data_IF_017085340941
#
_entry.id   IF_017085340941
#
_cell.length_a   1.000
_cell.length_b   1.000
_cell.length_c   1.000
_cell.angle_alpha   90.00
_cell.angle_beta   90.00
_cell.angle_gamma   90.00
#
_symmetry.space_group_name_H-M   'P 1'
#
loop_
_entity.id
_entity.type
_entity.pdbx_description
1 polymer ?
#
# COMPACT_ATOMS: atom_id res chain seq x y z
N UNK A 1 -36.84 -6.78 -29.26
CA UNK A 1 -36.02 -6.02 -28.39
C UNK A 1 -36.18 -5.86 -26.77
N UNK A 2 -34.84 -6.94 -26.17
CA UNK A 2 -34.80 -7.05 -24.56
C UNK A 2 -34.54 -5.55 -23.93
N UNK A 3 -35.71 -5.86 -23.27
CA UNK A 3 -35.43 -4.35 -22.02
C UNK A 3 -34.42 -5.32 -21.39
N UNK A 4 -33.20 -3.75 -21.35
CA UNK A 4 -32.28 -4.44 -20.68
C UNK A 4 -32.59 -3.94 -19.05
N UNK A 5 -32.70 -5.01 -17.88
CA UNK A 5 -33.74 -4.44 -17.09
C UNK A 5 -32.15 -3.55 -16.17
N UNK A 6 -33.05 -2.43 -15.52
CA UNK A 6 -32.21 -1.29 -15.05
C UNK A 6 -31.62 -2.05 -14.09
N UNK A 7 -29.95 -2.02 -14.02
CA UNK A 7 -28.92 -2.64 -13.31
C UNK A 7 -29.41 -1.99 -11.91
N UNK A 8 -29.31 -2.65 -10.64
CA UNK A 8 -29.46 -1.63 -9.54
C UNK A 8 -28.48 -0.88 -9.14
N UNK A 9 -27.98 0.02 -9.00
CA UNK A 9 -27.06 1.07 -8.84
C UNK A 9 -26.76 0.22 -7.43
N UNK A 10 -25.31 -0.64 -7.37
CA UNK A 10 -24.54 -0.56 -6.77
C UNK A 10 -23.69 0.63 -5.38
N UNK A 11 -24.36 0.05 -4.35
CA UNK A 11 -23.99 0.58 -2.67
C UNK A 11 -22.58 -0.48 -2.26
N UNK A 12 -21.26 -0.16 -2.24
CA UNK A 12 -20.15 -0.95 -2.15
C UNK A 12 -19.62 -0.13 -0.39
N UNK A 13 -19.12 -1.23 0.31
CA UNK A 13 -18.70 -1.25 1.28
C UNK A 13 -16.97 -1.37 1.40
N UNK A 14 -15.98 -0.66 1.21
CA UNK A 14 -14.81 -1.14 1.31
C UNK A 14 -14.40 -1.44 3.36
N UNK A 15 -13.80 -2.01 3.43
CA UNK A 15 -13.06 -1.99 5.13
C UNK A 15 -11.98 -2.26 4.65
N UNK A 16 -11.31 -1.72 5.46
CA UNK A 16 -9.32 -1.32 5.59
C UNK A 16 -9.26 -0.57 7.18
N UNK A 17 -8.90 -1.60 8.13
CA UNK A 17 -9.09 -1.26 9.29
C UNK A 17 -7.67 -0.25 9.83
N UNK A 18 -6.62 -1.23 9.83
CA UNK A 18 -4.85 -0.39 10.22
C UNK A 18 -4.75 0.32 9.00
N UNK A 19 -4.09 1.26 9.74
CA UNK A 19 -2.71 2.09 8.89
C UNK A 19 -3.62 3.21 9.07
N UNK A 20 -2.67 4.37 8.34
CA UNK A 20 -3.03 5.69 8.64
C UNK A 20 -3.66 6.20 7.61
N UNK A 21 -5.32 6.40 7.02
CA UNK A 21 -6.15 6.19 6.09
C UNK A 21 -6.81 7.82 5.71
N UNK A 22 -6.70 8.44 4.79
CA UNK A 22 -7.31 9.99 4.52
C UNK A 22 -7.26 10.16 3.37
N UNK A 23 -8.14 10.42 2.41
CA UNK A 23 -8.31 11.09 0.96
C UNK A 23 -7.22 11.79 0.17
N UNK A 24 -6.14 12.79 1.05
CA UNK A 24 -4.96 13.59 0.46
C UNK A 24 -3.78 12.85 1.52
N UNK A 25 -2.97 13.84 1.03
CA UNK A 25 -1.69 13.51 1.17
C UNK A 25 -1.41 12.81 2.18
N UNK A 26 -1.58 11.57 1.83
CA UNK A 26 -1.36 10.27 2.26
C UNK A 26 0.39 10.32 2.87
N UNK A 27 0.44 9.73 4.33
CA UNK A 27 1.56 9.85 4.79
C UNK A 27 2.45 7.99 4.53
N UNK A 28 2.41 7.93 2.76
CA UNK A 28 2.90 6.75 2.54
C UNK A 28 4.62 6.22 3.01
N UNK A 29 4.70 5.12 4.11
CA UNK A 29 6.02 4.68 4.51
C UNK A 29 6.46 5.38 5.81
N UNK A 30 5.47 6.23 6.62
CA UNK A 30 5.48 6.53 7.95
C UNK A 30 5.98 5.58 8.98
N UNK A 31 5.43 4.34 8.96
CA UNK A 31 5.13 3.19 9.99
C UNK A 31 5.09 1.94 8.87
N UNK A 32 5.21 0.86 9.21
CA UNK A 32 4.99 -0.26 8.32
C UNK A 32 3.72 -0.46 8.05
N UNK A 33 2.09 -0.13 8.84
CA UNK A 33 0.77 -0.21 8.67
C UNK A 33 0.42 0.76 7.75
N UNK A 34 1.17 2.03 7.33
CA UNK A 34 0.95 3.22 6.62
C UNK A 34 1.75 2.94 5.19
N UNK A 35 1.17 2.04 3.99
CA UNK A 35 1.94 1.64 2.90
C UNK A 35 1.39 1.42 1.66
N UNK A 36 1.12 1.11 0.86
CA UNK A 36 1.10 0.82 -0.27
C UNK A 36 -1.13 0.36 -0.37
N UNK A 37 -1.27 -0.60 0.94
CA UNK A 37 -2.38 -0.76 0.99
C UNK A 37 -2.99 0.21 1.41
N UNK A 38 -2.43 1.41 2.00
CA UNK A 38 -3.65 2.42 2.10
C UNK A 38 -3.83 3.47 1.21
N UNK A 39 -2.73 3.67 -0.10
CA UNK A 39 -3.09 4.40 -1.45
C UNK A 39 -3.82 3.31 -1.74
N UNK A 40 -4.07 1.51 -2.11
CA UNK A 40 -4.57 1.40 -2.73
C UNK A 40 -5.89 1.44 -2.43
N UNK A 41 -6.41 1.56 -1.69
CA UNK A 41 -8.13 1.45 -1.13
C UNK A 41 -8.54 2.84 -1.07
N UNK A 42 -8.08 3.96 -0.75
CA UNK A 42 -8.54 5.17 -1.13
C UNK A 42 -8.85 5.28 -2.70
N UNK A 43 -7.37 4.76 -3.94
CA UNK A 43 -7.76 5.04 -5.39
C UNK A 43 -8.79 4.09 -5.81
N UNK A 44 -9.24 2.97 -5.03
CA UNK A 44 -10.13 1.88 -5.41
C UNK A 44 -11.44 2.64 -5.16
N UNK A 45 -11.68 3.27 -4.02
CA UNK A 45 -12.81 3.69 -3.69
C UNK A 45 -13.20 4.69 -4.87
N UNK A 46 -12.03 5.59 -5.08
CA UNK A 46 -12.30 6.93 -6.13
C UNK A 46 -12.64 6.71 -7.68
N UNK A 47 -11.95 5.06 -7.61
CA UNK A 47 -11.97 4.66 -9.14
C UNK A 47 -13.17 3.99 -9.09
N UNK A 48 -13.78 3.21 -7.98
CA UNK A 48 -15.19 2.50 -8.10
C UNK A 48 -16.22 3.78 -8.11
N UNK A 49 -16.11 4.79 -7.54
CA UNK A 49 -17.22 5.65 -7.60
C UNK A 49 -17.39 6.15 -8.96
N UNK A 50 -16.19 6.58 -9.89
CA UNK A 50 -16.40 6.87 -11.49
C UNK A 50 -17.29 5.93 -11.96
N UNK A 51 -17.87 4.55 -11.86
CA UNK A 51 -18.20 3.80 -12.37
C UNK A 51 -19.93 3.77 -12.94
N UNK A 52 -20.77 3.82 -14.20
CA UNK A 52 -21.65 4.63 -14.04
C UNK A 52 -23.04 3.97 -13.36
N UNK A 53 -22.54 2.52 -12.56
CA UNK A 53 -23.68 1.23 -12.19
C UNK A 53 -22.91 1.82 -10.60
N UNK A 54 -21.94 2.44 -10.32
CA UNK A 54 -22.16 2.68 -8.96
C UNK A 54 -22.37 3.92 -8.10
N UNK A 55 -23.08 3.76 -7.06
CA UNK A 55 -24.57 5.16 -6.84
C UNK A 55 -23.57 5.59 -5.55
N UNK A 56 -22.71 4.95 -5.12
CA UNK A 56 -21.96 5.17 -3.53
C UNK A 56 -21.27 3.87 -3.27
N UNK A 57 -20.16 4.74 -2.44
CA UNK A 57 -18.55 4.02 -2.10
C UNK A 57 -18.74 4.12 -0.78
N UNK A 58 -18.62 3.74 0.04
CA UNK A 58 -17.89 3.56 1.64
C UNK A 58 -16.88 3.22 1.92
N UNK A 59 -15.60 3.72 2.42
CA UNK A 59 -14.13 3.16 2.34
C UNK A 59 -14.44 3.37 3.85
N UNK A 60 -14.23 2.08 4.66
CA UNK A 60 -14.50 1.98 6.35
C UNK A 60 -13.44 1.93 6.46
N UNK A 61 -12.94 2.66 7.89
CA UNK A 61 -11.30 2.22 8.68
C UNK A 61 -11.78 2.82 10.12
N UNK A 62 -10.93 2.71 10.74
CA UNK A 62 -11.07 2.78 12.10
C UNK A 62 -10.79 4.52 12.25
N UNK A 63 -11.65 5.22 13.24
CA UNK A 63 -11.31 6.53 13.87
C UNK A 63 -9.80 6.23 14.49
N UNK A 64 -9.28 7.90 14.56
CA UNK A 64 -8.02 7.82 15.37
C UNK A 64 -7.90 9.19 15.94
N UNK A 65 -8.13 9.20 17.42
CA UNK A 65 -7.95 10.92 17.95
C UNK A 65 -6.73 11.17 19.03
N UNK A 66 -5.45 11.49 18.13
CA UNK A 66 -4.17 11.44 18.40
C UNK A 66 -3.55 12.45 18.06
N UNK A 67 -2.67 13.44 18.62
CA UNK A 67 -2.05 14.72 18.47
C UNK A 67 -0.83 14.32 17.37
N UNK A 68 0.01 13.12 17.56
CA UNK A 68 0.86 13.02 16.96
C UNK A 68 0.50 12.07 15.19
N UNK A 69 -0.53 12.43 15.04
CA UNK A 69 -1.09 11.98 13.97
C UNK A 69 -1.86 12.47 13.31
N UNK A 70 -2.70 14.13 13.81
CA UNK A 70 -2.83 15.08 13.05
C UNK A 70 -4.74 14.37 13.04
N UNK A 71 -5.39 15.63 12.91
CA UNK A 71 -6.60 15.93 13.34
C UNK A 71 -7.91 15.57 12.46
N UNK A 72 -7.38 14.94 11.25
CA UNK A 72 -7.60 14.43 9.71
C UNK A 72 -8.16 13.38 10.14
N UNK A 73 -7.91 12.29 11.02
CA UNK A 73 -7.96 11.15 11.65
C UNK A 73 -9.17 11.03 12.32
N UNK A 74 -9.43 12.05 12.80
CA UNK A 74 -10.40 12.31 13.76
C UNK A 74 -11.90 12.08 13.68
N UNK A 75 -11.94 12.99 11.81
CA UNK A 75 -13.09 13.36 11.91
C UNK A 75 -13.69 11.85 11.28
N UNK A 76 -15.15 11.92 11.47
CA UNK A 76 -16.11 10.27 11.39
C UNK A 76 -16.62 10.66 9.73
N UNK A 77 -16.56 11.34 9.18
CA UNK A 77 -16.50 11.14 7.92
C UNK A 77 -15.71 12.24 6.99
N UNK A 78 -15.06 11.92 6.08
CA UNK A 78 -14.54 12.26 5.18
C UNK A 78 -14.78 12.48 3.16
N UNK A 79 -14.73 13.43 2.32
CA UNK A 79 -15.62 13.34 1.55
C UNK A 79 -14.31 12.45 0.54
N UNK A 80 -14.03 11.78 -0.80
CA UNK A 80 -13.47 11.59 -1.22
C UNK A 80 -13.88 11.92 -3.07
N UNK A 81 -14.84 11.88 -3.12
CA UNK A 81 -15.43 12.39 -4.62
C UNK A 81 -17.37 12.29 -4.14
N UNK A 82 -18.09 12.51 -5.65
CA UNK A 82 -19.13 13.24 -5.08
C UNK A 82 -20.16 11.88 -4.06
N UNK A 83 -19.69 10.90 -4.98
CA UNK A 83 -20.50 9.82 -4.43
C UNK A 83 -19.57 8.51 -3.40
N UNK A 84 -18.22 8.87 -3.08
CA UNK A 84 -17.33 8.31 -2.15
C UNK A 84 -16.81 9.14 -1.06
N UNK A 85 -16.79 8.33 0.10
CA UNK A 85 -16.61 9.11 1.43
C UNK A 85 -15.66 7.98 2.14
N UNK A 86 -14.78 8.30 3.12
CA UNK A 86 -13.85 7.62 3.90
C UNK A 86 -15.20 7.82 4.98
N UNK A 87 -15.37 6.42 5.85
CA UNK A 87 -16.29 6.43 7.24
C UNK A 87 -14.98 5.69 8.25
N UNK A 88 -15.04 6.79 9.01
CA UNK A 88 -14.36 5.85 10.66
C UNK A 88 -14.83 5.93 11.75
N UNK A 89 -14.80 4.69 12.13
CA UNK A 89 -15.56 3.88 13.13
C UNK A 89 -14.94 3.61 14.61
N UNK A 90 -15.17 4.01 15.64
CA UNK A 90 -14.46 3.63 17.09
C UNK A 90 -14.80 2.64 17.12
N UNK A 91 -13.65 2.04 17.61
CA UNK A 91 -12.83 0.88 18.34
C UNK A 91 -11.54 0.89 19.04
N UNK A 92 -11.51 0.67 20.55
CA UNK A 92 -10.61 0.31 21.42
C UNK A 92 -9.91 1.69 21.73
N UNK A 93 -8.65 1.80 21.64
CA UNK A 93 -8.35 3.25 22.39
C UNK A 93 -8.66 3.75 21.21
N UNK A 94 -8.50 5.36 21.56
CA UNK A 94 -8.90 6.41 20.72
C UNK A 94 -7.46 6.75 19.83
N UNK A 95 -5.94 6.89 20.37
CA UNK A 95 -4.74 6.86 20.23
C UNK A 95 -4.34 6.03 18.62
N UNK A 96 -3.82 5.95 17.64
CA UNK A 96 -3.17 4.64 17.04
C UNK A 96 -2.44 3.66 17.82
N UNK A 97 -2.83 3.11 16.89
CA UNK A 97 -2.21 1.45 17.43
C UNK A 97 -2.03 0.95 16.35
N UNK A 98 -1.13 -0.47 16.16
CA UNK A 98 -0.37 -1.21 15.16
C UNK A 98 -1.52 -2.20 15.08
N UNK A 99 -1.31 -2.76 13.60
CA UNK A 99 -1.86 -3.60 13.02
C UNK A 99 -1.93 -5.40 14.33
N UNK A 100 -0.79 -5.43 14.88
CA UNK A 100 -0.71 -6.46 15.27
C UNK A 100 -1.76 -6.81 17.26
N UNK A 101 -2.36 -4.98 17.27
CA UNK A 101 -2.40 -4.71 18.65
C UNK A 101 -4.25 -4.62 18.31
N UNK A 102 -4.36 -4.48 17.37
CA UNK A 102 -6.12 -4.58 16.42
C UNK A 102 -6.98 -5.48 16.62
N UNK A 103 -6.32 -6.51 16.82
CA UNK A 103 -6.94 -7.90 16.91
C UNK A 103 -8.30 -8.03 18.31
N UNK A 104 -7.92 -7.30 19.81
CA UNK A 104 -8.89 -6.94 20.74
C UNK A 104 -10.06 -6.24 20.25
N UNK A 105 -9.75 -5.69 19.38
CA UNK A 105 -10.70 -4.48 19.04
C UNK A 105 -11.65 -4.75 18.03
N UNK A 106 -11.29 -5.81 17.31
CA UNK A 106 -12.49 -6.38 16.06
C UNK A 106 -13.55 -6.50 16.04
N UNK A 107 -13.72 -6.83 17.44
CA UNK A 107 -16.08 -7.60 17.03
C UNK A 107 -16.34 -6.24 18.04
N UNK A 108 -15.61 -5.22 18.64
CA UNK A 108 -16.73 -3.69 18.67
C UNK A 108 -16.54 -3.07 17.62
N UNK A 109 -15.20 -2.93 16.47
CA UNK A 109 -15.23 -2.24 15.13
C UNK A 109 -16.58 -3.05 14.26
N UNK A 110 -17.12 -4.52 14.56
CA UNK A 110 -17.91 -5.11 13.53
C UNK A 110 -19.40 -4.45 14.36
N UNK A 111 -18.73 -4.36 15.12
CA UNK A 111 -20.59 -4.26 16.08
C UNK A 111 -21.05 -2.44 15.91
N UNK A 112 -19.90 -2.10 15.80
CA UNK A 112 -20.16 -0.58 15.31
C UNK A 112 -20.40 -0.42 14.08
N UNK A 113 -20.05 -0.73 13.27
CA UNK A 113 -19.80 -0.17 11.99
C UNK A 113 -21.04 -0.90 11.33
N UNK A 114 -21.67 -2.43 12.20
CA UNK A 114 -23.29 -2.35 12.14
C UNK A 114 -24.33 -1.57 11.98
N UNK A 115 -24.30 -1.02 13.37
CA UNK A 115 -24.66 -0.26 14.36
C UNK A 115 -24.65 1.05 13.18
N UNK A 116 -23.84 1.52 12.64
CA UNK A 116 -23.55 2.63 11.18
C UNK A 116 -24.54 1.84 10.45
N UNK A 117 -24.10 1.01 9.74
CA UNK A 117 -25.07 1.00 8.34
C UNK A 117 -26.51 0.85 8.65
N UNK A 118 -26.95 0.29 9.96
CA UNK A 118 -28.45 0.34 10.20
C UNK A 118 -28.57 2.01 10.62
N UNK A 119 -28.35 2.74 10.36
CA UNK A 119 -28.51 4.10 10.15
C UNK A 119 -28.61 4.78 8.50
N UNK A 120 -28.06 4.05 7.54
CA UNK A 120 -28.19 4.20 6.46
C UNK A 120 -29.34 4.30 6.05
N UNK A 121 -29.68 5.15 4.87
CA UNK A 121 -30.79 4.90 4.40
C UNK A 121 -31.00 3.55 3.69
N UNK A 122 -30.13 2.77 3.14
CA UNK A 122 -30.17 1.95 2.43
C UNK A 122 -29.13 0.98 2.79
N UNK A 123 -28.76 -0.50 2.70
CA UNK A 123 -27.87 -1.47 2.95
C UNK A 123 -27.22 -1.47 1.61
N UNK A 124 -25.91 -1.67 1.76
CA UNK A 124 -24.78 -1.98 1.09
C UNK A 124 -25.29 -3.50 0.21
N UNK A 125 -24.55 -3.33 -1.38
CA UNK A 125 -24.67 -4.65 -2.14
C UNK A 125 -23.75 -5.51 -2.01
N UNK A 126 -22.57 -4.91 -1.49
CA UNK A 126 -21.19 -5.68 -0.95
C UNK A 126 -20.40 -5.37 -0.07
N UNK A 127 -19.84 -6.22 0.67
CA UNK A 127 -18.38 -5.77 1.38
C UNK A 127 -17.51 -6.04 0.85
N UNK A 128 -16.07 -5.46 0.49
CA UNK A 128 -15.09 -5.76 -0.27
C UNK A 128 -13.71 -5.90 1.59
N UNK A 129 -13.39 -6.73 1.58
CA UNK A 129 -12.43 -6.43 3.20
C UNK A 129 -10.88 -6.12 2.38
N UNK A 130 -10.30 -5.91 2.96
CA UNK A 130 -8.83 -5.57 2.85
C UNK A 130 -7.85 -5.98 4.11
N UNK A 131 -7.14 -7.12 3.68
CA UNK A 131 -5.94 -7.75 4.75
C UNK A 131 -7.24 -8.29 5.97
N UNK A 132 -6.35 -9.36 6.49
CA UNK A 132 -6.96 -10.08 7.42
C UNK A 132 -7.49 -9.46 8.46
N UNK A 133 -7.27 -8.54 9.30
CA UNK A 133 -8.29 -7.70 10.60
C UNK A 133 -9.53 -6.95 9.31
N UNK A 134 -9.17 -6.78 8.81
CA UNK A 134 -10.81 -6.96 7.54
C UNK A 134 -11.16 -7.62 7.14
N UNK A 135 -10.60 -8.49 6.91
CA UNK A 135 -11.50 -9.80 6.74
C UNK A 135 -11.93 -10.46 7.96
N UNK A 136 -11.83 -10.79 8.80
CA UNK A 136 -12.18 -11.17 10.03
C UNK A 136 -13.65 -10.14 10.09
N UNK A 137 -13.60 -9.10 10.21
CA UNK A 137 -14.66 -7.90 10.49
C UNK A 137 -16.05 -8.08 9.41
N UNK A 138 -15.47 -8.60 8.26
CA UNK A 138 -15.96 -8.73 6.57
C UNK A 138 -17.06 -10.19 6.95
N UNK A 139 -16.10 -11.30 7.22
CA UNK A 139 -16.84 -12.63 7.34
C UNK A 139 -18.37 -12.39 8.87
N UNK A 140 -17.75 -12.09 9.65
CA UNK A 140 -18.83 -11.31 10.69
C UNK A 140 -19.94 -10.72 10.32
N UNK A 141 -19.86 -9.57 9.34
CA UNK A 141 -20.52 -9.02 9.50
C UNK A 141 -21.38 -9.52 7.94
N UNK A 142 -20.86 -10.37 7.05
CA UNK A 142 -21.37 -11.06 6.27
C UNK A 142 -22.70 -12.12 6.82
N UNK A 143 -22.46 -12.98 7.80
CA UNK A 143 -22.97 -13.64 8.53
C UNK A 143 -23.67 -13.20 9.29
N UNK A 144 -24.19 -11.69 9.70
CA UNK A 144 -25.64 -11.09 10.51
C UNK A 144 -26.09 -10.42 9.53
N UNK A 145 -25.93 -10.23 8.56
CA UNK A 145 -26.36 -9.29 7.27
C UNK A 145 -26.71 -10.05 6.06
N UNK A 146 -25.84 -11.27 5.71
CA UNK A 146 -26.40 -11.74 4.61
C UNK A 146 -25.49 -11.07 3.05
N UNK A 147 -25.01 -10.38 3.67
CA UNK A 147 -24.16 -9.52 2.33
C UNK A 147 -22.97 -10.72 1.65
N UNK A 148 -22.72 -10.05 0.14
CA UNK A 148 -21.84 -11.18 0.22
C UNK A 148 -20.63 -10.13 0.27
N UNK A 149 -19.27 -11.12 0.65
CA UNK A 149 -18.21 -10.86 0.82
C UNK A 149 -16.74 -11.18 -0.17
N UNK A 150 -16.39 -9.71 -0.59
CA UNK A 150 -15.30 -9.56 -1.44
C UNK A 150 -14.40 -9.56 -0.86
N UNK A 151 -12.98 -10.72 -0.93
CA UNK A 151 -11.53 -10.47 -0.05
C UNK A 151 -10.16 -9.91 -0.64
N UNK A 152 -10.04 -9.05 -0.64
CA UNK A 152 -8.65 -8.52 -1.01
C UNK A 152 -7.47 -9.30 0.18
N UNK A 153 -6.12 -10.09 -0.01
CA UNK A 153 -5.14 -9.93 1.03
C UNK A 153 -4.38 -9.45 1.22
N UNK A 154 -3.63 -8.63 0.33
CA UNK A 154 -2.70 -7.64 0.45
C UNK A 154 -1.09 -8.39 0.94
N UNK A 155 -0.93 -9.18 1.82
CA UNK A 155 -0.43 -9.71 1.85
C UNK A 155 -0.94 -10.94 3.05
N UNK A 156 -0.10 -11.91 3.28
CA UNK A 156 -0.56 -13.09 3.64
C UNK A 156 0.24 -13.86 5.04
N UNK A 157 -0.46 -14.23 5.48
CA UNK A 157 0.19 -14.27 7.43
C UNK A 157 1.04 -15.85 7.19
N UNK A 158 0.87 -17.13 6.59
CA UNK A 158 1.34 -18.42 6.32
C UNK A 158 2.50 -18.04 5.35
N UNK A 159 2.81 -17.08 4.18
CA UNK A 159 4.36 -16.56 3.26
C UNK A 159 4.78 -16.13 4.53
N UNK A 160 4.49 -15.03 5.33
CA UNK A 160 5.34 -14.37 6.14
C UNK A 160 5.70 -15.31 7.36
N UNK A 161 5.23 -15.90 7.49
CA UNK A 161 5.79 -16.82 8.82
C UNK A 161 6.67 -17.70 8.21
N UNK A 162 6.51 -18.22 6.67
CA UNK A 162 7.59 -19.19 6.02
C UNK A 162 9.15 -18.16 5.99
N UNK A 163 9.08 -17.27 5.74
CA UNK A 163 10.11 -16.30 5.55
C UNK A 163 10.39 -15.65 6.90
N UNK A 164 9.85 -15.24 7.81
CA UNK A 164 10.48 -15.49 9.17
C UNK A 164 11.00 -16.08 10.01
N UNK A 165 10.86 -17.80 9.53
CA UNK A 165 11.37 -19.31 9.38
C UNK A 165 12.74 -19.10 9.08
N UNK A 166 12.69 -19.20 7.68
CA UNK A 166 13.74 -18.96 6.90
C UNK A 166 14.83 -18.04 7.22
N UNK A 167 14.68 -16.84 7.88
CA UNK A 167 15.68 -15.66 8.58
C UNK A 167 15.93 -16.41 9.77
N UNK A 168 15.25 -17.48 9.79
CA UNK A 168 16.21 -17.89 11.65
C UNK A 168 15.21 -17.37 12.88
N UNK A 169 14.19 -16.91 12.96
CA UNK A 169 13.31 -16.24 13.83
C UNK A 169 12.41 -17.81 14.45
N UNK A 170 12.16 -17.99 15.73
CA UNK A 170 11.81 -18.84 15.82
C UNK A 170 10.37 -18.88 16.12
N UNK A 171 9.29 -19.73 16.01
CA UNK A 171 7.89 -19.50 16.19
C UNK A 171 7.38 -18.86 17.50
N UNK A 172 8.22 -18.68 18.75
CA UNK A 172 7.65 -18.42 19.43
C UNK A 172 7.97 -16.75 19.92
N UNK A 173 9.33 -16.03 19.16
CA UNK A 173 9.59 -14.99 18.37
C UNK A 173 8.26 -13.90 17.36
N UNK A 174 8.23 -14.84 16.40
CA UNK A 174 7.21 -14.85 15.69
C UNK A 174 5.52 -14.22 16.36
N UNK A 175 5.10 -14.91 16.58
CA UNK A 175 4.15 -15.23 17.56
C UNK A 175 3.91 -14.41 18.78
N UNK A 176 5.03 -13.72 19.31
CA UNK A 176 4.81 -12.50 20.46
C UNK A 176 5.00 -11.34 19.89
N UNK A 177 5.78 -11.73 18.49
CA UNK A 177 6.15 -9.59 17.68
C UNK A 177 4.74 -9.86 16.74
N UNK A 178 4.13 -10.45 16.11
CA UNK A 178 3.15 -10.34 14.86
C UNK A 178 1.67 -11.04 15.80
N UNK A 179 1.44 -11.60 16.46
CA UNK A 179 -0.01 -12.53 16.77
C UNK A 179 -0.03 -13.27 15.25
N UNK A 180 0.96 -14.11 14.58
CA UNK A 180 0.76 -15.14 13.30
C UNK A 180 -0.08 -15.36 13.59
N UNK A 181 -0.33 -16.31 14.68
CA UNK A 181 -1.49 -17.91 14.67
C UNK A 181 -2.95 -17.01 14.32
N UNK A 182 -3.35 -16.01 15.33
CA UNK A 182 -4.47 -15.48 15.14
C UNK A 182 -4.79 -14.67 13.93
N UNK A 183 -3.69 -14.23 12.84
CA UNK A 183 -3.52 -13.36 11.85
C UNK A 183 -3.89 -14.78 10.71
N UNK A 184 -3.45 -16.23 10.89
CA UNK A 184 -3.75 -16.90 10.19
C UNK A 184 -4.73 -17.52 10.42
N UNK A 185 -5.63 -17.86 11.23
CA UNK A 185 -6.59 -18.32 11.74
C UNK A 185 -8.02 -17.29 11.33
N UNK A 186 -7.58 -16.12 11.11
CA UNK A 186 -8.58 -15.07 10.48
C UNK A 186 -8.41 -15.20 9.44
N UNK A 187 -7.46 -15.61 8.08
CA UNK A 187 -7.38 -15.46 6.99
C UNK A 187 -7.51 -16.93 6.79
N UNK A 188 -7.51 -17.95 7.07
CA UNK A 188 -8.59 -19.24 6.82
C UNK A 188 -10.41 -18.85 6.90
N UNK A 189 -10.76 -18.64 7.92
CA UNK A 189 -12.06 -18.40 8.16
C UNK A 189 -12.45 -16.85 6.42
N UNK A 190 -11.56 -16.19 6.60
CA UNK A 190 -11.96 -15.55 5.32
C UNK A 190 -12.05 -16.01 4.28
N UNK A 191 -11.15 -17.01 3.79
CA UNK A 191 -11.15 -17.98 2.75
C UNK A 191 -12.03 -19.05 2.43
N UNK A 192 -12.06 -19.22 3.86
CA UNK A 192 -13.75 -20.17 3.78
C UNK A 192 -15.05 -19.52 3.40
N UNK A 193 -15.66 -18.26 3.84
CA UNK A 193 -16.49 -17.62 3.92
C UNK A 193 -16.65 -16.29 2.60
N UNK A 194 -15.53 -16.42 2.28
CA UNK A 194 -15.25 -15.23 0.95
C UNK A 194 -16.56 -15.60 -0.17
N UNK A 195 -17.32 -14.40 -0.75
CA UNK A 195 -17.89 -15.54 -2.42
C UNK A 195 -16.48 -15.49 -3.60
N UNK A 196 -15.77 -14.22 -3.20
CA UNK A 196 -15.05 -14.00 -4.00
C UNK A 196 -13.47 -13.21 -3.72
N UNK A 197 -12.56 -14.25 -3.99
CA UNK A 197 -10.89 -13.63 -3.69
C UNK A 197 -10.38 -12.80 -5.14
N UNK A 198 -9.84 -11.63 -4.37
CA UNK A 198 -9.13 -11.00 -5.59
C UNK A 198 -7.87 -11.04 -5.42
N UNK A 199 -7.04 -11.00 -5.94
CA UNK A 199 -5.21 -11.58 -6.13
C UNK A 199 -5.02 -10.33 -7.21
N UNK A 200 -3.64 -10.43 -6.59
CA UNK A 200 -3.12 -9.48 -7.82
C UNK A 200 -2.37 -10.33 -8.90
N UNK A 201 -1.89 -11.14 -8.70
CA UNK A 201 -1.09 -12.10 -9.49
C UNK A 201 -1.49 -13.43 -9.58
N UNK A 202 -1.22 -14.59 -10.82
CA UNK A 202 -1.42 -15.92 -10.58
C UNK A 202 -0.60 -16.60 -10.04
N UNK A 203 0.83 -16.02 -9.54
CA UNK A 203 1.48 -16.46 -8.22
C UNK A 203 1.29 -16.65 -6.72
N UNK A 204 0.61 -14.98 -6.47
CA UNK A 204 -0.23 -15.31 -5.25
C UNK A 204 -1.33 -17.15 -5.56
N UNK A 205 -2.16 -16.41 -6.01
CA UNK A 205 -3.21 -17.98 -6.13
C UNK A 205 -2.17 -18.84 -5.80
N UNK A 206 -1.17 -19.73 -6.42
CA UNK A 206 0.16 -20.88 -6.71
C UNK A 206 1.02 -21.30 -5.63
N UNK A 207 1.29 -20.16 -5.10
CA UNK A 207 2.73 -19.81 -3.73
C UNK A 207 2.58 -19.24 -2.58
N UNK A 208 1.60 -18.77 -2.21
CA UNK A 208 0.77 -18.39 -1.35
C UNK A 208 -0.53 -18.52 -0.63
N UNK A 209 -1.70 -18.54 -1.77
CA UNK A 209 -2.89 -19.25 -0.90
C UNK A 209 -3.15 -20.58 -0.89
N UNK A 210 -2.22 -21.20 -1.90
CA UNK A 210 -2.14 -22.91 -2.30
C UNK A 210 -1.88 -23.34 -0.08
N UNK A 211 -0.98 -22.70 0.38
CA UNK A 211 -0.48 -22.91 1.58
C UNK A 211 -1.70 -22.92 2.95
N UNK A 212 -2.88 -22.66 2.46
CA UNK A 212 -4.23 -21.95 3.24
C UNK A 212 -5.18 -23.49 3.50
N UNK A 213 -5.23 -24.11 4.53
CA UNK A 213 -6.23 -25.73 4.34
C UNK A 213 -7.86 -25.16 3.84
N UNK A 214 -8.05 -23.68 3.58
CA UNK A 214 -9.25 -23.49 3.11
C UNK A 214 -9.04 -23.04 1.40
N UNK A 215 -7.71 -23.67 1.54
CA UNK A 215 -7.87 -23.36 -0.40
C UNK A 215 -8.78 -23.25 -1.13
N UNK A 216 -9.22 -22.18 -2.12
CA UNK A 216 -10.20 -22.24 -3.02
C UNK A 216 -10.19 -21.92 -4.33
N UNK A 217 -9.14 -22.58 -5.66
CA UNK A 217 -9.16 -21.27 -6.42
C UNK A 217 -10.29 -20.83 -7.04
N UNK A 218 -10.99 -21.54 -7.71
CA UNK A 218 -12.21 -21.68 -8.00
C UNK A 218 -12.81 -20.34 -7.78
N UNK A 219 -12.76 -19.42 -6.14
CA UNK A 219 -13.49 -18.58 -5.87
C UNK A 219 -12.35 -17.33 -6.26
N UNK A 220 -11.23 -17.37 -6.92
CA UNK A 220 -10.09 -16.32 -6.99
C UNK A 220 -10.16 -15.64 -7.98
N UNK A 221 -10.01 -14.32 -8.07
CA UNK A 221 -9.48 -14.11 -9.62
C UNK A 221 -8.58 -12.78 -9.55
N UNK A 222 -7.40 -13.00 -10.38
CA UNK A 222 -6.49 -12.40 -10.86
C UNK A 222 -6.92 -10.71 -11.27
N UNK A 223 -6.74 -9.95 -10.65
CA UNK A 223 -7.22 -9.00 -11.31
C UNK A 223 -5.81 -7.08 -10.26
N UNK A 224 -4.79 -7.48 -11.39
CA UNK A 224 -3.90 -6.55 -11.04
C UNK A 224 -3.86 -5.03 -10.44
N UNK A 225 -3.54 -4.69 -9.42
CA UNK A 225 -3.80 -3.00 -9.10
C UNK A 225 -3.46 -2.16 -10.18
N UNK A 226 -4.63 -1.37 -10.55
CA UNK A 226 -4.48 -0.10 -11.95
C UNK A 226 -3.96 0.85 -10.88
N UNK A 227 -3.47 1.69 -12.22
CA UNK A 227 -2.51 2.74 -11.84
C UNK A 227 -3.70 4.10 -12.66
N UNK A 228 -3.97 5.29 -12.31
CA UNK A 228 -4.23 6.26 -12.74
C UNK A 228 -3.50 6.68 -13.73
N UNK A 229 -4.39 6.83 -15.20
CA UNK A 229 -3.13 7.27 -16.31
C UNK A 229 -3.44 8.84 -16.67
N UNK A 230 -3.90 9.34 -15.88
CA UNK A 230 -4.05 10.76 -15.43
C UNK A 230 -3.15 11.43 -15.19
N UNK A 231 -3.08 10.53 -13.91
CA UNK A 231 -1.97 10.92 -13.18
C UNK A 231 -0.45 10.85 -13.83
N UNK A 232 -0.56 9.23 -14.40
CA UNK A 232 0.72 8.82 -15.01
C UNK A 232 0.52 8.52 -16.62
N UNK A 233 1.25 9.43 -16.96
CA UNK A 233 0.99 9.18 -18.46
C UNK A 233 2.49 9.65 -19.22
N UNK A 234 3.02 9.57 -20.22
CA UNK A 234 4.21 9.85 -20.90
C UNK A 234 4.45 11.20 -20.81
N UNK A 235 5.55 11.49 -20.52
CA UNK A 235 6.04 13.07 -20.46
C UNK A 235 5.67 13.68 -22.08
N UNK A 236 4.61 15.62 -22.10
CA UNK A 236 4.41 15.90 -23.30
C UNK A 236 6.16 16.69 -23.39
N UNK A 237 6.04 16.42 -24.45
CA UNK A 237 7.41 17.72 -25.03
C UNK A 237 7.85 18.69 -24.81
N UNK A 238 7.06 19.23 -23.77
CA UNK A 238 7.79 20.63 -23.09
C UNK A 238 7.76 20.66 -21.39
N UNK A 239 7.38 19.99 -20.36
CA UNK A 239 7.67 19.80 -19.29
C UNK A 239 8.96 18.88 -18.49
N UNK A 240 10.07 19.60 -18.39
CA UNK A 240 11.06 19.17 -17.83
C UNK A 240 11.25 19.92 -17.13
N UNK A 241 11.01 20.90 -16.11
CA UNK A 241 11.31 21.92 -15.02
C UNK A 241 10.44 21.31 -13.90
N UNK A 242 10.80 20.39 -12.86
CA UNK A 242 10.29 20.10 -11.61
C UNK A 242 10.88 20.66 -10.70
N UNK A 243 10.74 21.09 -9.37
CA UNK A 243 11.60 21.57 -8.44
C UNK A 243 12.22 19.73 -7.56
N UNK A 244 11.74 18.89 -8.16
CA UNK A 244 12.59 17.51 -7.98
C UNK A 244 13.91 17.76 -8.76
N UNK A 245 13.95 17.73 -10.60
CA UNK A 245 14.63 17.97 -11.22
C UNK A 245 15.97 18.87 -10.52
N UNK A 246 15.53 20.03 -10.43
CA UNK A 246 16.22 20.65 -9.38
C UNK A 246 17.11 20.96 -8.71
N UNK A 247 16.39 20.01 -8.08
CA UNK A 247 16.84 19.15 -6.94
C UNK A 247 18.13 18.47 -7.06
N UNK A 248 17.83 17.74 -8.18
CA UNK A 248 19.39 16.39 -8.58
C UNK A 248 20.60 17.02 -8.94
N UNK A 249 20.66 18.21 -9.14
CA UNK A 249 21.69 19.58 -9.88
C UNK A 249 22.67 19.05 -8.23
N UNK A 250 22.48 19.14 -6.98
CA UNK A 250 22.98 18.97 -5.86
C UNK A 250 23.65 18.08 -5.79
N UNK A 251 23.48 16.53 -6.16
CA UNK A 251 23.91 15.41 -6.45
C UNK A 251 25.04 15.42 -7.90
N UNK A 252 24.50 15.81 -8.89
CA UNK A 252 25.19 15.16 -9.63
C UNK A 252 25.88 16.04 -10.50
N UNK A 253 27.05 16.15 -11.05
CA UNK A 253 28.05 17.02 -11.98
C UNK A 253 27.51 16.44 -12.96
N UNK A 254 26.98 15.87 -13.77
CA UNK A 254 26.41 15.75 -15.08
C UNK A 254 24.78 15.76 -15.12
N UNK A 255 23.98 16.45 -14.93
CA UNK A 255 22.68 16.41 -14.61
C UNK A 255 21.82 15.61 -15.67
N UNK A 256 22.16 16.38 -16.84
CA UNK A 256 21.31 16.02 -18.19
C UNK A 256 21.84 14.68 -18.85
N UNK A 257 22.44 13.58 -17.66
CA UNK A 257 22.97 11.98 -18.82
C UNK A 257 21.55 11.80 -18.43
N UNK A 258 21.23 10.47 -18.87
CA UNK A 258 20.72 9.74 -19.13
C UNK A 258 20.13 9.22 -17.84
N UNK A 259 19.36 8.72 -17.05
CA UNK A 259 18.74 8.59 -15.71
C UNK A 259 18.19 7.32 -15.52
N UNK A 260 18.90 6.53 -14.71
CA UNK A 260 18.55 4.94 -13.81
C UNK A 260 18.08 5.47 -12.72
N UNK A 261 16.69 5.01 -12.62
CA UNK A 261 15.91 5.37 -11.88
C UNK A 261 15.80 4.20 -10.56
N UNK A 262 15.15 4.06 -9.18
CA UNK A 262 14.91 3.69 -8.64
C UNK A 262 14.53 4.20 -7.56
N UNK A 263 12.93 3.52 -7.23
CA UNK A 263 11.99 4.32 -6.44
C UNK A 263 11.22 3.33 -5.26
N UNK A 264 11.82 3.25 -4.32
CA UNK A 264 10.86 2.22 -3.15
C UNK A 264 11.08 2.98 -1.61
N UNK A 265 10.64 2.27 -1.06
CA UNK A 265 11.04 2.33 0.32
C UNK A 265 12.49 1.78 0.62
N UNK A 266 13.20 2.32 2.00
CA UNK A 266 14.54 1.85 2.03
C UNK A 266 14.28 0.36 3.11
N UNK A 267 13.90 -0.84 2.24
CA UNK A 267 13.29 -1.63 2.60
C UNK A 267 14.86 -2.92 2.19
N UNK A 268 15.20 -4.17 3.33
CA UNK A 268 16.33 -4.79 2.74
C UNK A 268 15.57 -5.84 1.59
N UNK A 269 14.25 -5.77 1.66
CA UNK A 269 13.43 -6.64 0.33
C UNK A 269 13.15 -6.28 -0.77
N UNK A 270 13.76 -4.41 -0.54
CA UNK A 270 13.67 -3.83 -1.67
C UNK A 270 15.30 -4.21 -2.76
N UNK A 271 16.39 -4.57 -2.10
CA UNK A 271 17.25 -5.18 -2.09
C UNK A 271 17.94 -3.76 -3.62
N UNK A 272 17.75 -2.48 -3.01
CA UNK A 272 18.75 -1.37 -3.68
C UNK A 272 20.01 -1.08 -3.20
N UNK A 273 20.44 -1.95 -2.17
CA UNK A 273 21.81 -1.57 -2.02
C UNK A 273 22.74 -2.48 -2.94
N UNK A 274 22.26 -4.02 -3.86
CA UNK A 274 22.66 -4.70 -5.03
C UNK A 274 22.64 -3.58 -6.30
N UNK A 275 21.56 -3.27 -6.30
CA UNK A 275 21.60 -1.95 -7.70
C UNK A 275 22.76 -1.30 -7.70
N UNK A 276 22.66 -0.54 -6.44
CA UNK A 276 24.05 0.26 -6.33
C UNK A 276 25.41 0.13 -6.45
N UNK A 277 25.57 -1.28 -5.90
CA UNK A 277 27.03 -2.17 -6.07
C UNK A 277 26.74 -2.05 -7.35
N UNK A 278 25.58 -2.76 -8.17
CA UNK A 278 26.06 -3.36 -9.55
C UNK A 278 26.57 -1.89 -10.64
N UNK A 279 25.91 -0.51 -9.99
CA UNK A 279 26.06 0.45 -10.47
C UNK A 279 28.40 0.44 -10.36
N UNK A 280 27.99 0.86 -9.08
CA UNK A 280 29.45 0.85 -8.75
C UNK A 280 30.57 0.35 -9.67
N UNK A 281 30.20 -1.25 -9.23
CA UNK A 281 31.71 -1.65 -10.43
C UNK A 281 31.18 -2.11 -12.30
N UNK A 282 30.42 -1.09 -12.27
CA UNK A 282 30.60 -0.94 -13.60
C UNK A 282 30.72 0.44 -14.18
N UNK A 283 32.06 0.93 -14.81
CA UNK A 283 32.19 2.22 -14.97
C UNK A 283 31.92 2.56 -16.40
N UNK A 284 30.98 1.60 -17.31
CA UNK A 284 30.70 1.38 -18.83
C UNK A 284 28.95 2.24 -18.38
N UNK A 285 28.56 1.58 -17.25
CA UNK A 285 27.24 2.29 -16.77
C UNK A 285 27.63 3.88 -16.21
N UNK A 286 28.18 3.98 -15.24
CA UNK A 286 29.16 5.03 -15.32
C UNK A 286 29.10 5.92 -16.27
N UNK A 287 29.21 5.55 -17.45
CA UNK A 287 30.07 6.79 -18.30
C UNK A 287 28.42 6.97 -19.32
N UNK A 288 27.59 6.55 -18.98
CA UNK A 288 26.30 6.33 -19.80
C UNK A 288 25.03 6.66 -19.04
N UNK A 289 24.83 6.91 -18.03
CA UNK A 289 24.20 7.53 -16.92
C UNK A 289 24.40 7.45 -15.54
N UNK A 290 23.40 8.63 -15.11
CA UNK A 290 23.48 8.70 -13.65
C UNK A 290 22.47 7.51 -13.25
N UNK A 291 22.84 7.03 -11.37
CA UNK A 291 21.68 6.73 -10.90
C UNK A 291 21.06 7.57 -10.07
N UNK A 292 19.91 7.47 -10.03
CA UNK A 292 18.81 8.07 -9.12
C UNK A 292 17.94 7.43 -8.01
N UNK A 293 18.45 7.37 -6.61
CA UNK A 293 17.67 6.42 -5.87
C UNK A 293 16.92 7.20 -5.05
N UNK A 294 15.54 7.03 -4.86
CA UNK A 294 14.20 8.36 -4.32
C UNK A 294 14.01 7.04 -3.12
N UNK A 295 14.58 7.06 -1.82
CA UNK A 295 14.69 6.13 -0.94
C UNK A 295 13.35 6.10 0.13
N UNK A 296 12.38 6.49 0.44
CA UNK A 296 11.57 7.31 1.15
C UNK A 296 11.91 8.59 1.44
N UNK A 297 11.54 8.99 2.42
CA UNK A 297 11.93 10.39 3.08
C UNK A 297 11.87 10.49 4.21
N UNK A 298 13.34 11.12 4.71
CA UNK A 298 14.15 11.68 6.36
C UNK A 298 14.55 12.82 6.30
N UNK A 299 14.67 13.27 7.61
CA UNK A 299 15.50 14.46 7.66
C UNK A 299 16.90 13.49 7.95
N UNK A 300 17.07 12.57 9.36
CA UNK A 300 17.81 11.83 9.91
C UNK A 300 17.91 10.37 9.64
N UNK A 301 19.49 9.90 9.29
CA UNK A 301 19.06 8.39 8.93
C UNK A 301 18.71 7.79 10.33
N UNK A 302 19.73 8.61 11.75
CA UNK A 302 19.31 8.09 12.89
C UNK A 302 18.34 7.47 13.72
N UNK A 303 17.46 8.65 12.99
CA UNK A 303 16.06 8.87 13.50
C UNK A 303 14.86 7.55 13.45
N UNK A 304 15.44 6.85 12.03
CA UNK A 304 14.63 5.81 11.23
C UNK A 304 14.75 4.90 12.15
N UNK A 305 13.46 4.09 11.52
CA UNK A 305 13.59 2.34 12.17
C UNK A 305 14.89 1.50 11.58
N UNK A 306 15.45 0.52 12.31
CA UNK A 306 16.86 0.21 12.15
C UNK A 306 16.59 -0.61 10.62
N UNK A 307 15.39 -1.20 10.39
CA UNK A 307 15.79 -1.82 9.13
C UNK A 307 16.26 -0.74 8.24
N UNK A 308 15.80 0.84 7.99
CA UNK A 308 15.50 1.74 7.29
C UNK A 308 17.24 2.12 7.09
N UNK A 309 17.68 2.36 8.54
CA UNK A 309 18.93 3.07 8.84
C UNK A 309 19.61 2.11 8.50
N UNK A 310 19.42 1.11 8.62
CA UNK A 310 20.71 -0.13 7.75
C UNK A 310 21.00 -0.17 6.18
N UNK A 311 19.67 0.17 5.70
CA UNK A 311 19.73 0.19 3.97
C UNK A 311 20.49 1.57 3.87
N UNK A 312 19.85 2.62 4.22
CA UNK A 312 20.46 3.87 3.98
C UNK A 312 22.02 4.24 4.38
N UNK A 313 22.45 3.17 5.37
CA UNK A 313 23.88 3.50 6.22
C UNK A 313 24.55 2.77 4.99
N UNK A 314 24.24 1.70 4.74
CA UNK A 314 24.61 0.73 3.51
C UNK A 314 25.07 1.62 2.18
N UNK A 315 23.52 2.04 1.64
CA UNK A 315 24.00 2.99 0.64
C UNK A 315 25.07 4.16 0.55
N UNK A 316 25.14 4.63 1.74
CA UNK A 316 26.48 5.58 1.83
C UNK A 316 27.74 5.28 2.23
N UNK A 317 27.86 3.89 2.46
CA UNK A 317 29.51 3.21 2.27
C UNK A 317 29.55 3.11 1.46
N UNK A 318 28.72 2.39 -0.12
CA UNK A 318 28.89 1.98 -1.04
C UNK A 318 29.17 3.02 -2.19
N UNK A 319 28.37 4.33 -1.99
CA UNK A 319 28.87 5.17 -2.71
C UNK A 319 29.97 5.71 -2.44
N UNK A 320 30.83 5.36 -1.02
CA UNK A 320 31.68 6.15 -0.65
C UNK A 320 32.89 5.00 -1.75
N UNK A 321 32.79 3.64 -0.72
CA UNK A 321 33.75 2.66 -1.27
C UNK A 321 34.07 3.23 -3.08
N UNK A 322 33.14 3.05 -3.87
CA UNK A 322 33.26 3.40 -5.36
C UNK A 322 33.42 4.84 -5.78
N UNK A 323 33.40 5.78 -5.27
CA UNK A 323 33.50 7.09 -5.49
C UNK A 323 32.86 7.31 -6.23
N UNK A 324 31.12 7.19 -5.85
CA UNK A 324 29.96 7.82 -6.74
C UNK A 324 29.70 8.92 -6.63
N UNK A 325 30.45 9.75 -5.76
CA UNK A 325 29.74 11.49 -6.01
C UNK A 325 29.91 12.09 -7.17
N UNK A 326 28.85 12.34 -7.43
CA UNK A 326 28.27 13.32 -8.55
C UNK A 326 27.98 12.51 -9.59
N UNK A 327 27.57 11.21 -9.50
CA UNK A 327 26.93 10.33 -9.99
C UNK A 327 26.12 9.64 -9.69
N UNK A 328 25.80 9.84 -8.46
CA UNK A 328 24.59 9.19 -7.89
C UNK A 328 23.69 10.00 -7.21
N UNK A 329 22.37 10.35 -7.00
CA UNK A 329 21.55 11.00 -6.28
C UNK A 329 20.86 10.42 -5.35
N UNK A 330 20.78 10.78 -4.40
CA UNK A 330 19.90 9.79 -2.83
C UNK A 330 19.20 11.24 -2.35
N UNK A 331 18.54 12.01 -3.04
CA UNK A 331 17.45 13.37 -2.40
C UNK A 331 16.68 12.14 -1.33
N UNK A 332 16.83 13.21 0.38
CA UNK A 332 15.84 13.30 1.48
C UNK A 332 14.46 13.41 0.96
N UNK A 333 14.13 14.31 0.46
CA UNK A 333 12.51 14.65 0.16
C UNK A 333 12.12 14.17 -1.07
N UNK A 334 10.56 13.75 -1.05
CA UNK A 334 9.81 13.80 -2.41
C UNK A 334 8.10 13.26 -1.42
N UNK A 335 7.19 14.37 -2.21
CA UNK A 335 6.37 14.54 -2.27
C UNK A 335 5.59 13.37 -3.02
N UNK A 336 4.41 12.79 -2.95
CA UNK A 336 3.61 11.62 -3.10
C UNK A 336 3.46 12.19 -4.65
N UNK A 337 2.95 13.58 -4.59
CA UNK A 337 2.61 13.99 -5.96
C UNK A 337 3.63 13.98 -7.10
N UNK A 338 4.96 14.48 -6.51
CA UNK A 338 6.11 14.27 -7.27
C UNK A 338 6.27 12.66 -8.16
N UNK A 339 5.69 12.05 -7.67
CA UNK A 339 6.31 11.04 -8.30
C UNK A 339 5.97 10.08 -9.33
N UNK A 340 5.16 11.17 -9.78
CA UNK A 340 4.68 10.58 -11.44
C UNK A 340 5.65 11.61 -12.25
N UNK A 341 6.36 12.92 -11.52
CA UNK A 341 6.77 13.66 -12.50
C UNK A 341 8.58 12.92 -12.58
N UNK A 342 8.87 12.16 -11.49
CA UNK A 342 10.25 11.41 -11.28
C UNK A 342 9.96 11.01 -12.46
N UNK A 343 8.93 9.60 -12.80
CA UNK A 343 8.97 9.01 -13.51
C UNK A 343 9.04 9.61 -15.30
N UNK A 344 8.61 10.46 -15.06
CA UNK A 344 8.30 11.63 -16.47
C UNK A 344 9.87 12.21 -16.88
N UNK A 345 10.11 11.94 -15.71
CA UNK A 345 12.00 12.92 -15.67
C UNK A 345 12.75 12.01 -16.44
N UNK A 346 12.80 10.62 -15.67
CA UNK A 346 13.51 9.17 -15.99
C UNK A 346 13.72 9.36 -17.59
N UNK A 347 11.73 8.78 -18.63
CA UNK A 347 11.74 8.66 -19.30
C UNK A 347 12.28 9.88 -20.36
N UNK A 348 11.84 11.53 -20.11
CA UNK A 348 12.37 12.38 -21.09
C UNK A 348 14.42 12.18 -20.88
N UNK A 349 14.61 11.69 -19.96
CA UNK A 349 15.96 11.62 -20.24
C UNK A 349 16.63 10.34 -20.84
N UNK A 350 15.84 9.94 -21.47
CA UNK A 350 16.00 8.67 -22.38
C UNK A 350 16.85 7.35 -21.45
N UNK A 351 16.02 7.90 -20.03
CA UNK A 351 16.75 6.52 -19.07
C UNK A 351 15.77 5.09 -18.88
N UNK A 352 16.43 4.75 -18.04
CA UNK A 352 15.48 3.45 -17.72
C UNK A 352 15.06 3.55 -15.67
N UNK A 353 13.84 2.82 -15.97
CA UNK A 353 13.37 2.16 -14.37
C UNK A 353 13.77 1.42 -14.04
N UNK A 354 14.12 0.87 -12.92
CA UNK A 354 14.42 -0.09 -12.35
C UNK A 354 13.52 -0.40 -11.09
N UNK A 355 12.42 -1.46 -11.44
CA UNK A 355 11.90 -1.45 -10.14
C UNK A 355 11.92 -2.64 -9.37
N UNK A 356 12.47 -2.46 -7.91
CA UNK A 356 12.82 -3.11 -7.39
C UNK A 356 11.71 -4.01 -7.16
N UNK A 357 11.86 -5.40 -6.81
CA UNK A 357 11.74 -6.41 -6.62
C UNK A 357 11.01 -6.81 -5.10
#
# INVERSE_FOLDING_TARGET
MQEYEKSESLYIVLISIHGLIRGHDLELGRDADTGGQTKYVVELAKALAKQPNVEQVDLVTRRIVDVEVGGDYAESVEALAENAQIVRIDAGPEGYIRKEELWDHLDSFADNLLSWLHGQPRWPNVLHSHYADAGYVGVRLSHLTGLPLIHTGHSLGRDKCRRLLARGLTMEEIEQRYHISRRINAEEETLSNADLIITSTGNEIEDQYELYDCYTPEKMAVIPPGTDLDQFHPPAASNASSAFAASLKNFLSQPDMPMILALSRPDERKNIVTLLEAYGESPRLQAKANLVIVAGNRDDIREMDDGAQGVLTELLLVMDCYDLYGRVALPKHHKADDVADIYRLAAASKGCLLIPL
#
